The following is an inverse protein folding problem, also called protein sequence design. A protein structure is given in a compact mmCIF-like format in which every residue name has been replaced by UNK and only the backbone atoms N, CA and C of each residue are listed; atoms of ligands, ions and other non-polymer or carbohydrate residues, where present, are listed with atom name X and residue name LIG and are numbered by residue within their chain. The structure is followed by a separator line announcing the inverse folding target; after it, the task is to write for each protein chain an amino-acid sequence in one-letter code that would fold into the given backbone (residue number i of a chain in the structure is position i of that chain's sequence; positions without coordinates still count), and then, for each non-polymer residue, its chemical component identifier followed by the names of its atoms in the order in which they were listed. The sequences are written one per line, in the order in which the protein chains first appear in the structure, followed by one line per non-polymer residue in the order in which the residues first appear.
data_IF_054823224282
#
_entry.id   IF_054823224282
#
_cell.length_a   1.000
_cell.length_b   1.000
_cell.length_c   1.000
_cell.angle_alpha   90.00
_cell.angle_beta   90.00
_cell.angle_gamma   90.00
#
_symmetry.space_group_name_H-M   'P 1'
#
loop_
_entity.id
_entity.type
_entity.pdbx_description
1 polymer ?
#
# COMPACT_ATOMS: atom_id res chain seq x y z
N UNK A 1 -25.80 4.93 11.16
CA UNK A 1 -26.32 5.46 10.08
C UNK A 1 -25.14 5.28 8.77
N UNK A 2 -24.42 5.95 8.86
CA UNK A 2 -23.53 6.28 7.35
C UNK A 2 -22.87 5.21 7.32
N UNK A 3 -22.08 4.44 7.96
CA UNK A 3 -21.74 2.68 7.75
C UNK A 3 -22.25 2.08 7.18
N UNK A 4 -23.79 1.67 7.64
CA UNK A 4 -24.06 0.81 7.04
C UNK A 4 -24.97 1.19 5.58
N UNK A 5 -25.22 2.07 5.18
CA UNK A 5 -25.04 2.79 3.87
C UNK A 5 -24.13 2.24 2.98
N UNK A 6 -22.86 2.33 3.29
CA UNK A 6 -21.61 1.62 2.73
C UNK A 6 -21.43 0.87 2.27
N UNK A 7 -22.31 0.04 3.03
CA UNK A 7 -22.05 -1.48 3.18
C UNK A 7 -22.58 -1.92 2.07
N UNK A 8 -24.12 -1.23 2.53
CA UNK A 8 -25.54 -1.91 1.52
C UNK A 8 -25.12 -1.42 -0.17
N UNK A 9 -24.45 0.37 -0.11
CA UNK A 9 -24.73 0.71 -1.14
C UNK A 9 -22.83 -0.29 -1.93
N UNK A 10 -22.17 -0.56 -0.99
CA UNK A 10 -20.73 -1.47 -1.92
C UNK A 10 -21.74 -2.90 -2.13
N UNK A 11 -23.16 -3.14 -1.87
CA UNK A 11 -23.50 -4.11 -2.80
C UNK A 11 -24.49 -4.13 -3.74
N UNK A 12 -25.07 -2.85 -3.93
CA UNK A 12 -25.58 -2.63 -5.26
C UNK A 12 -25.04 -1.69 -6.59
N UNK A 13 -23.68 -0.91 -5.69
CA UNK A 13 -23.20 -0.23 -6.58
C UNK A 13 -21.47 -1.15 -7.32
N UNK A 14 -21.31 -0.46 -8.76
CA UNK A 14 -19.81 -1.58 -9.13
C UNK A 14 -19.02 -0.70 -8.09
N UNK A 15 -18.39 -2.16 -7.52
CA UNK A 15 -17.19 -2.10 -7.27
C UNK A 15 -16.15 -1.17 -7.88
N UNK A 16 -15.31 0.23 -7.76
CA UNK A 16 -14.87 1.00 -7.96
C UNK A 16 -13.14 1.12 -7.35
N UNK A 17 -11.85 1.15 -8.30
CA UNK A 17 -10.79 1.37 -8.21
C UNK A 17 -10.12 1.98 -6.98
N UNK A 18 -9.75 1.71 -6.17
CA UNK A 18 -9.25 2.56 -4.75
C UNK A 18 -8.57 3.32 -5.10
N UNK A 19 -7.50 3.28 -6.77
CA UNK A 19 -6.35 4.41 -6.83
C UNK A 19 -6.88 5.03 -7.68
N UNK A 20 -7.63 4.85 -8.57
CA UNK A 20 -8.26 5.70 -10.13
C UNK A 20 -9.25 5.51 -9.73
N UNK A 21 -10.72 5.11 -9.18
CA UNK A 21 -11.88 5.26 -9.34
C UNK A 21 -12.72 4.33 -10.50
N UNK A 22 -11.40 3.63 -11.40
CA UNK A 22 -12.32 2.74 -12.65
C UNK A 22 -13.07 2.16 -12.17
N UNK A 23 -14.96 2.00 -12.41
CA UNK A 23 -15.55 1.46 -12.07
C UNK A 23 -14.86 -0.60 -12.81
N UNK A 24 -15.84 -1.41 -11.93
CA UNK A 24 -15.63 -2.89 -12.30
C UNK A 24 -14.61 -3.65 -11.70
N UNK A 25 -13.76 -3.18 -10.62
CA UNK A 25 -12.46 -3.62 -9.83
C UNK A 25 -11.88 -3.31 -8.90
N UNK A 26 -11.79 -4.05 -7.96
CA UNK A 26 -11.01 -3.33 -6.36
C UNK A 26 -9.94 -2.64 -6.76
N UNK A 27 -8.85 -3.13 -7.76
CA UNK A 27 -7.48 -2.12 -7.84
C UNK A 27 -7.62 -3.13 -9.54
N UNK A 28 -7.38 -1.81 -10.74
CA UNK A 28 -6.99 -1.91 -11.44
C UNK A 28 -5.34 -2.43 -12.02
N UNK A 29 -5.19 -3.06 -12.49
CA UNK A 29 -3.64 -3.34 -12.76
C UNK A 29 -2.78 -2.19 -13.31
N UNK A 30 -3.16 -1.34 -13.72
CA UNK A 30 -1.62 0.19 -13.57
C UNK A 30 -2.25 0.40 -12.33
N UNK A 31 -3.20 0.95 -11.48
CA UNK A 31 -2.79 0.83 -10.18
C UNK A 31 -2.18 -0.01 -9.30
N UNK A 32 -1.94 -1.65 -9.45
CA UNK A 32 -1.23 -2.24 -9.14
C UNK A 32 -0.12 -2.37 -9.47
N UNK A 33 0.83 -2.04 -10.67
CA UNK A 33 1.76 -1.80 -11.17
C UNK A 33 2.88 -0.61 -10.67
N UNK A 34 2.28 0.68 -10.01
CA UNK A 34 2.27 2.11 -8.94
C UNK A 34 2.83 1.28 -8.11
N UNK A 35 1.84 0.59 -7.17
CA UNK A 35 2.09 0.32 -5.56
C UNK A 35 2.98 -0.76 -5.51
N UNK A 36 3.00 -2.08 -6.49
CA UNK A 36 4.11 -3.36 -5.77
C UNK A 36 4.45 -3.13 -7.34
N UNK A 37 4.70 -2.77 -8.77
CA UNK A 37 5.21 -3.28 -9.40
C UNK A 37 7.05 -2.42 -9.70
N UNK A 38 6.95 -1.39 -8.43
CA UNK A 38 8.33 -0.80 -8.94
C UNK A 38 9.45 -1.62 -7.73
N UNK A 39 10.59 -2.32 -7.77
CA UNK A 39 11.19 -2.08 -6.62
C UNK A 39 11.39 -1.28 -5.67
N UNK A 40 11.04 -1.23 -4.32
CA UNK A 40 10.99 -0.80 -2.93
C UNK A 40 12.35 0.04 -2.91
N UNK A 41 12.70 0.95 -2.94
CA UNK A 41 13.63 2.34 -2.72
C UNK A 41 13.88 2.45 -1.11
N UNK A 42 15.27 3.50 -0.62
CA UNK A 42 15.63 3.31 0.30
C UNK A 42 15.37 5.12 -0.31
N UNK A 43 15.03 6.00 1.17
CA UNK A 43 14.13 6.98 1.16
C UNK A 43 15.03 7.33 2.34
N UNK A 44 15.47 8.87 2.40
CA UNK A 44 16.03 9.63 3.12
C UNK A 44 15.42 11.22 3.16
N UNK A 45 15.02 11.85 4.36
CA UNK A 45 15.16 13.31 4.37
C UNK A 45 16.24 13.93 3.86
N UNK A 46 16.07 15.48 3.60
CA UNK A 46 17.38 16.17 3.42
C UNK A 46 17.13 17.50 4.07
N UNK A 47 18.06 17.66 4.87
CA UNK A 47 18.83 17.11 5.67
C UNK A 47 18.71 15.59 6.11
N UNK A 48 19.26 14.59 6.34
CA UNK A 48 18.54 13.26 7.33
C UNK A 48 19.15 13.70 8.70
N UNK A 49 18.08 13.42 9.30
CA UNK A 49 18.13 13.94 10.69
C UNK A 49 18.82 12.61 11.72
N UNK A 50 19.93 13.07 12.58
CA UNK A 50 20.83 12.10 13.23
C UNK A 50 20.20 10.58 13.60
N UNK A 51 20.95 10.07 13.58
CA UNK A 51 20.07 8.00 14.40
C UNK A 51 18.74 7.49 13.14
N UNK A 52 18.42 8.52 12.18
CA UNK A 52 17.57 7.82 11.10
C UNK A 52 17.36 6.40 10.77
N UNK A 53 17.17 5.34 11.27
CA UNK A 53 16.92 4.02 11.09
C UNK A 53 17.20 4.13 9.32
N UNK A 54 17.53 2.82 8.52
CA UNK A 54 17.36 2.46 6.97
C UNK A 54 15.98 2.56 6.74
N UNK A 55 15.36 3.61 6.11
CA UNK A 55 13.79 3.52 5.52
C UNK A 55 13.57 3.09 4.11
N UNK A 56 13.20 2.11 3.62
CA UNK A 56 12.50 1.52 2.83
C UNK A 56 11.00 2.11 2.24
N UNK A 57 11.00 2.71 0.93
CA UNK A 57 9.30 2.93 0.99
C UNK A 57 9.19 1.69 -0.14
N UNK A 58 8.32 1.37 -0.06
CA UNK A 58 7.25 0.27 -1.48
C UNK A 58 7.81 1.35 -2.29
N UNK A 59 6.29 2.20 -2.40
CA UNK A 59 5.85 3.39 -3.59
C UNK A 59 6.03 4.84 -3.53
N UNK A 60 5.77 5.47 -4.36
CA UNK A 60 6.16 6.77 -3.77
C UNK A 60 4.46 7.41 -3.13
N UNK A 61 4.32 8.55 -2.12
CA UNK A 61 3.23 8.53 -1.55
C UNK A 61 2.74 9.69 -2.44
N UNK A 62 2.43 9.29 -3.76
CA UNK A 62 1.48 10.23 -4.51
C UNK A 62 -0.02 9.94 -5.36
N UNK A 63 -0.52 10.25 -5.93
CA UNK A 63 -1.53 9.92 -6.93
C UNK A 63 -2.20 8.52 -6.80
N UNK A 64 -2.24 7.34 -7.44
CA UNK A 64 -3.11 6.26 -7.18
C UNK A 64 -2.72 5.86 -5.82
N UNK A 65 -1.59 5.74 -5.39
CA UNK A 65 -0.62 4.93 -4.59
C UNK A 65 -1.44 5.72 -3.18
N UNK A 66 -1.09 7.39 -2.85
CA UNK A 66 -2.15 7.65 -2.11
C UNK A 66 -3.37 7.21 -1.55
N UNK A 67 -4.33 7.73 -3.10
CA UNK A 67 -5.74 6.73 -2.92
C UNK A 67 -5.70 5.23 -2.35
N UNK A 68 -4.73 4.67 -2.66
CA UNK A 68 -5.04 3.45 -1.96
C UNK A 68 -4.64 3.28 -0.70
N UNK A 69 -3.84 3.88 0.02
CA UNK A 69 -3.54 4.26 0.81
C UNK A 69 -4.51 4.77 1.93
N UNK A 70 -5.43 5.84 1.68
CA UNK A 70 -6.54 6.13 2.34
C UNK A 70 -7.34 5.72 2.01
N UNK A 71 -7.67 5.02 0.98
CA UNK A 71 -9.13 3.77 0.74
C UNK A 71 -9.16 3.11 2.22
N UNK A 72 -7.30 2.65 2.27
CA UNK A 72 -7.89 1.34 3.36
C UNK A 72 -7.89 2.02 4.77
N UNK A 73 -7.12 2.75 4.95
CA UNK A 73 -6.50 3.54 6.50
C UNK A 73 -7.67 4.92 6.35
N UNK A 74 -8.00 5.22 6.14
CA UNK A 74 -9.60 6.25 6.13
C UNK A 74 -10.89 6.12 5.92
N UNK A 75 -10.92 5.35 4.83
CA UNK A 75 -12.41 4.84 4.34
C UNK A 75 -12.78 3.13 4.72
N UNK A 76 -11.89 2.71 5.13
CA UNK A 76 -12.12 1.69 5.63
C UNK A 76 -12.54 0.15 4.40
N UNK A 77 -11.63 0.91 3.29
CA UNK A 77 -11.67 -0.47 2.10
C UNK A 77 -10.68 -1.46 2.63
N UNK A 78 -10.97 -2.72 3.12
CA UNK A 78 -10.55 -3.66 3.43
C UNK A 78 -9.92 -4.51 2.11
N UNK A 79 -10.45 -4.95 1.05
CA UNK A 79 -10.25 -4.64 0.26
C UNK A 79 -8.73 -4.80 -0.73
N UNK A 80 -7.87 -3.30 -0.22
CA UNK A 80 -6.84 -2.79 -0.48
C UNK A 80 -5.68 -3.83 0.70
N UNK A 81 -6.00 -4.14 1.52
CA UNK A 81 -5.41 -5.14 2.64
C UNK A 81 -4.35 -5.78 1.78
N UNK A 82 -4.56 -6.61 0.85
CA UNK A 82 -3.86 -8.09 -0.03
C UNK A 82 -2.89 -7.34 -0.54
N UNK A 83 -3.39 -5.87 -1.52
CA UNK A 83 -2.10 -5.27 -2.16
C UNK A 83 -1.64 -4.21 -1.23
N UNK A 84 -1.53 -3.73 -0.43
CA UNK A 84 -0.87 -3.19 0.66
C UNK A 84 0.42 -4.03 1.12
N UNK A 85 -0.51 -4.99 1.77
CA UNK A 85 0.73 -6.20 2.47
C UNK A 85 1.81 -6.77 1.33
N UNK A 86 1.30 -7.25 -0.06
CA UNK A 86 2.39 -6.97 -1.30
C UNK A 86 3.03 -6.06 -1.11
N UNK A 87 2.74 -5.07 -0.96
CA UNK A 87 3.94 -3.68 -1.47
C UNK A 87 4.99 -3.77 -0.16
N UNK A 88 4.34 -3.90 0.76
CA UNK A 88 5.12 -3.94 2.13
C UNK A 88 5.89 -5.21 2.35
N UNK A 89 5.35 -6.33 1.69
CA UNK A 89 6.33 -7.73 1.91
C UNK A 89 7.38 -7.00 1.16
N UNK A 90 7.52 -6.26 -0.25
CA UNK A 90 8.77 -6.17 -0.79
C UNK A 90 9.80 -5.13 0.31
N UNK A 91 9.02 -4.00 0.35
CA UNK A 91 10.14 -2.78 1.45
C UNK A 91 10.69 -3.69 2.52
N UNK A 92 10.08 -4.83 3.42
CA UNK A 92 10.60 -5.39 4.07
C UNK A 92 11.53 -6.24 3.74
N UNK A 93 11.08 -7.28 2.51
CA UNK A 93 12.46 -8.11 1.90
C UNK A 93 13.71 -6.89 1.51
N UNK A 94 13.44 -5.86 1.02
CA UNK A 94 14.68 -4.67 0.31
C UNK A 94 15.15 -4.61 2.15
N UNK A 95 14.56 -3.98 3.29
CA UNK A 95 15.08 -3.77 4.79
C UNK A 95 15.85 -4.45 5.38
N UNK A 96 15.44 -6.22 4.88
CA UNK A 96 15.65 -6.90 5.91
C UNK A 96 16.94 -7.57 5.66
N UNK A 97 17.77 -7.21 4.32
CA UNK A 97 19.06 -7.85 3.14
C UNK A 97 18.95 -9.34 3.47
N UNK A 98 20.17 -9.83 2.94
CA UNK A 98 19.91 -11.26 2.96
C UNK A 98 20.70 -11.88 4.95
N UNK A 99 19.43 -12.29 5.33
CA UNK A 99 20.23 -13.14 6.31
C UNK A 99 20.63 -14.38 6.25
N UNK A 100 22.29 -14.42 6.54
CA UNK A 100 22.42 -15.90 6.35
C UNK A 100 21.97 -16.54 7.56
N UNK A 101 21.61 -16.12 8.77
CA UNK A 101 21.58 -17.44 9.54
C UNK A 101 19.76 -17.46 9.57
N UNK A 102 18.83 -17.17 8.94
CA UNK A 102 17.86 -17.35 8.95
C UNK A 102 16.80 -16.78 10.08
N UNK A 103 17.49 -16.04 10.65
CA UNK A 103 16.82 -15.76 11.88
C UNK A 103 14.90 -14.85 11.47
N UNK A 104 14.14 -15.13 12.31
CA UNK A 104 12.80 -14.31 12.38
C UNK A 104 12.90 -12.96 12.38
N UNK A 105 12.05 -11.95 11.34
CA UNK A 105 12.23 -10.62 11.46
C UNK A 105 11.07 -10.34 12.28
N UNK A 106 11.18 -9.54 13.34
CA UNK A 106 10.23 -9.13 13.75
C UNK A 106 9.54 -7.76 13.41
N UNK A 107 8.08 -8.09 12.62
CA UNK A 107 7.51 -6.20 12.42
C UNK A 107 6.63 -5.97 13.29
#
# INVERSE_FOLDING_TARGET
MRGWWREISGLVLPVACGGCGRARTELCEACGARLYGGAPRRVRPSPEPPGLPVVHAAAGYEGAVRAVLLAHKERGVLAMARPLGRALAGAVRAGAGRDPDGRPLLL
#
